data_IF_985979731851
#
_entry.id   IF_985979731851
#
_cell.length_a   1.000
_cell.length_b   1.000
_cell.length_c   1.000
_cell.angle_alpha   90.00
_cell.angle_beta   90.00
_cell.angle_gamma   90.00
#
_symmetry.space_group_name_H-M   'P 1'
#
loop_
_entity.id
_entity.type
_entity.pdbx_description
1 polymer ?
#
# COMPACT_ATOMS: atom_id res chain seq x y z
N UNK A 1 -16.92 -19.71 11.86
CA UNK A 1 -17.30 -18.97 11.05
C UNK A 1 -16.71 -18.06 10.59
N UNK A 2 -15.11 -17.70 10.26
CA UNK A 2 -14.57 -16.11 10.22
C UNK A 2 -15.78 -14.96 10.16
N UNK A 3 -15.14 -13.93 10.77
CA UNK A 3 -15.88 -12.60 11.14
C UNK A 3 -15.88 -12.10 9.35
N UNK A 4 -16.94 -11.67 9.19
CA UNK A 4 -16.75 -10.53 8.02
C UNK A 4 -15.85 -9.73 7.65
N UNK A 5 -15.36 -9.07 7.98
CA UNK A 5 -14.03 -7.83 7.83
C UNK A 5 -12.82 -9.22 8.16
N UNK A 6 -12.70 -10.37 9.04
CA UNK A 6 -11.28 -11.72 8.36
C UNK A 6 -12.05 -11.78 7.17
N UNK A 7 -13.07 -11.91 6.15
CA UNK A 7 -12.99 -12.45 5.38
C UNK A 7 -12.74 -11.41 4.31
N UNK A 8 -13.06 -10.01 4.17
CA UNK A 8 -12.50 -9.26 3.11
C UNK A 8 -10.99 -8.57 3.25
N UNK A 9 -9.99 -8.38 4.50
CA UNK A 9 -9.24 -8.58 4.94
C UNK A 9 -7.91 -9.43 4.07
N UNK A 10 -8.79 -11.35 4.17
CA UNK A 10 -8.18 -11.98 3.51
C UNK A 10 -8.23 -11.72 2.41
N UNK A 11 -9.57 -11.46 1.34
CA UNK A 11 -9.26 -11.26 0.54
C UNK A 11 -8.33 -10.23 -0.72
N UNK A 12 -8.10 -9.35 0.44
CA UNK A 12 -6.70 -8.31 -0.26
C UNK A 12 -5.34 -9.08 0.04
N UNK A 13 -5.24 -10.16 0.91
CA UNK A 13 -3.70 -10.65 0.76
C UNK A 13 -4.31 -11.83 -0.25
N UNK A 14 -4.96 -12.54 -0.27
CA UNK A 14 -4.73 -13.40 -1.30
C UNK A 14 -4.65 -13.23 -2.69
N UNK A 15 -5.34 -12.20 -3.01
CA UNK A 15 -5.47 -11.21 -4.24
C UNK A 15 -3.83 -10.55 -4.92
N UNK A 16 -3.38 -9.92 -3.65
CA UNK A 16 -1.52 -9.41 -3.43
C UNK A 16 -0.95 -10.56 -3.69
N UNK A 17 -0.67 -11.57 -3.23
CA UNK A 17 -0.32 -12.88 -3.17
C UNK A 17 -0.35 -13.58 -4.47
N UNK A 18 -1.85 -13.76 -5.24
CA UNK A 18 -1.42 -14.00 -6.36
C UNK A 18 -1.18 -13.59 -7.49
N UNK A 19 -1.40 -12.08 -7.52
CA UNK A 19 -0.76 -11.23 -8.66
C UNK A 19 0.67 -11.18 -8.94
N UNK A 20 1.45 -11.35 -7.09
CA UNK A 20 2.66 -11.19 -6.82
C UNK A 20 3.44 -12.33 -7.37
N UNK A 21 2.72 -13.58 -6.88
CA UNK A 21 3.27 -14.59 -7.85
C UNK A 21 3.59 -15.18 -9.38
N UNK A 22 2.08 -14.90 -10.29
CA UNK A 22 2.03 -14.50 -11.37
C UNK A 22 2.89 -13.49 -12.18
N UNK A 23 3.32 -12.30 -11.39
CA UNK A 23 4.36 -11.12 -11.90
C UNK A 23 5.41 -11.27 -11.68
N UNK A 24 6.64 -12.02 -11.99
CA UNK A 24 7.89 -12.39 -11.82
C UNK A 24 8.82 -11.26 -11.41
N UNK A 25 8.09 -9.94 -11.60
CA UNK A 25 9.28 -9.08 -11.23
C UNK A 25 8.55 -8.29 -10.30
N UNK A 26 7.43 -8.64 -9.79
CA UNK A 26 6.64 -7.70 -8.43
C UNK A 26 7.14 -8.13 -7.37
N UNK A 27 7.85 -6.96 -6.68
CA UNK A 27 7.86 -7.33 -4.97
C UNK A 27 6.07 -7.21 -4.20
N UNK A 28 5.85 -7.90 -3.41
CA UNK A 28 4.16 -7.59 -2.52
C UNK A 28 5.03 -6.67 -1.31
N UNK A 29 4.22 -5.31 -1.25
CA UNK A 29 4.68 -4.69 -0.05
C UNK A 29 3.49 -4.72 1.07
N UNK A 30 3.41 -5.38 2.31
CA UNK A 30 2.07 -5.15 2.80
C UNK A 30 2.60 -3.45 3.68
N UNK A 31 1.72 -2.49 3.57
CA UNK A 31 1.64 -1.13 4.16
C UNK A 31 0.77 -0.71 5.14
N UNK A 32 1.47 -0.60 5.83
CA UNK A 32 0.84 0.33 7.27
C UNK A 32 1.38 -0.08 8.40
N UNK A 33 1.72 1.47 9.25
CA UNK A 33 1.91 1.56 10.25
C UNK A 33 1.25 0.94 11.53
N UNK A 34 1.76 1.48 13.04
CA UNK A 34 1.47 1.17 14.18
C UNK A 34 0.58 2.23 14.82
N UNK A 35 -0.61 2.06 14.25
CA UNK A 35 -1.91 3.20 14.75
C UNK A 35 -2.60 3.45 15.75
N UNK A 36 -2.88 2.23 16.50
CA UNK A 36 -3.93 2.41 17.49
C UNK A 36 -3.00 1.72 18.87
N UNK A 37 -3.31 2.16 20.06
CA UNK A 37 -3.06 2.11 21.42
C UNK A 37 -3.68 0.93 22.16
N UNK A 38 -4.84 0.68 21.71
CA UNK A 38 -5.92 0.03 21.80
C UNK A 38 -5.83 -1.35 21.60
N UNK A 39 -4.96 -1.36 20.29
CA UNK A 39 -4.64 -3.06 19.46
C UNK A 39 -3.47 -3.64 21.16
N UNK A 40 -4.09 -4.87 21.83
CA UNK A 40 -3.03 -5.76 22.66
C UNK A 40 -1.73 -5.86 21.63
N UNK A 41 -1.27 -5.25 20.66
CA UNK A 41 -0.37 -5.88 19.84
C UNK A 41 0.92 -4.71 19.58
N UNK A 42 1.90 -5.31 19.41
CA UNK A 42 3.14 -4.32 19.11
C UNK A 42 3.41 -3.88 18.10
N UNK A 43 2.76 -4.56 17.23
CA UNK A 43 2.88 -5.03 15.39
C UNK A 43 2.22 -4.26 14.77
N UNK A 44 2.94 -3.54 13.63
CA UNK A 44 2.50 -2.94 12.98
C UNK A 44 1.15 -3.73 11.89
N UNK A 45 0.29 -2.69 11.35
CA UNK A 45 -0.73 -3.71 10.37
C UNK A 45 -0.42 -4.36 9.41
N UNK A 46 0.93 -4.19 8.87
CA UNK A 46 1.72 -4.45 7.54
C UNK A 46 2.33 -6.08 8.00
N UNK A 47 3.09 -5.95 9.15
CA UNK A 47 3.73 -6.89 10.03
C UNK A 47 2.26 -7.73 10.59
N UNK A 48 1.17 -7.42 10.93
CA UNK A 48 0.02 -7.90 11.21
C UNK A 48 -0.70 -9.01 9.65
N UNK A 49 -0.66 -8.45 9.38
CA UNK A 49 -0.93 -9.22 7.31
C UNK A 49 -0.26 -9.86 7.34
N UNK A 50 1.37 -9.80 6.93
CA UNK A 50 2.24 -10.59 6.81
C UNK A 50 2.27 -12.06 7.47
N UNK A 51 1.90 -11.68 9.12
CA UNK A 51 2.18 -12.84 9.92
C UNK A 51 1.06 -13.37 9.85
N UNK A 52 -0.76 -13.08 9.42
CA UNK A 52 -1.49 -13.87 8.92
C UNK A 52 -1.53 -14.54 7.86
N UNK A 53 -0.89 -14.29 6.60
CA UNK A 53 -0.91 -15.26 5.63
C UNK A 53 0.56 -15.84 5.67
N UNK A 54 1.48 -15.69 6.35
CA UNK A 54 2.47 -17.34 6.86
C UNK A 54 1.46 -18.43 7.79
N UNK A 55 1.08 -17.38 8.88
CA UNK A 55 0.92 -18.43 9.18
C UNK A 55 -0.35 -19.59 8.61
N UNK A 56 -1.50 -18.95 8.05
CA UNK A 56 -2.20 -19.56 7.30
C UNK A 56 -1.57 -20.36 6.27
N UNK A 57 -0.11 -20.19 5.80
CA UNK A 57 0.84 -20.61 5.24
C UNK A 57 0.29 -20.53 3.43
N UNK A 58 -0.20 -19.11 3.22
CA UNK A 58 -1.16 -18.86 1.94
C UNK A 58 -0.44 -18.25 0.86
N UNK A 59 0.64 -19.05 0.97
CA UNK A 59 2.16 -18.62 -0.22
C UNK A 59 2.09 -19.41 -0.40
N UNK A 60 2.12 -20.66 -0.18
CA UNK A 60 2.47 -22.31 -0.62
C UNK A 60 0.80 -22.49 -0.78
N UNK A 61 -0.52 -22.41 -0.47
CA UNK A 61 -1.93 -23.10 -0.60
C UNK A 61 -1.71 -22.16 -2.32
N UNK A 62 -1.97 -20.63 -2.24
CA UNK A 62 -1.78 -19.87 -3.35
C UNK A 62 -1.06 -20.16 -4.63
N UNK A 63 0.27 -20.46 -4.84
CA UNK A 63 1.11 -21.28 -5.06
C UNK A 63 0.56 -22.84 -6.13
N UNK A 64 0.31 -23.16 -5.18
CA UNK A 64 -0.53 -25.03 -5.54
C UNK A 64 -1.88 -25.03 -6.55
N UNK A 65 -2.83 -23.69 -6.07
CA UNK A 65 -3.79 -23.66 -7.20
C UNK A 65 -3.80 -22.78 -8.00
N UNK A 66 -2.54 -22.48 -7.91
CA UNK A 66 -2.24 -21.52 -9.17
C UNK A 66 -0.93 -22.46 -10.19
N UNK A 67 -0.70 -23.28 -10.00
CA UNK A 67 -0.37 -24.93 -10.80
C UNK A 67 -1.05 -25.32 -10.83
N UNK A 68 -2.04 -25.62 -10.41
CA UNK A 68 -3.39 -26.90 -10.90
C UNK A 68 -4.05 -25.91 -11.66
N UNK A 69 -4.45 -24.74 -11.64
CA UNK A 69 -4.74 -23.86 -12.71
C UNK A 69 -4.30 -23.40 -14.00
N UNK A 70 -3.09 -24.01 -13.86
CA UNK A 70 -1.65 -23.50 -14.85
C UNK A 70 -1.67 -22.05 -15.18
N UNK A 71 -1.91 -21.29 -14.73
CA UNK A 71 -1.43 -19.83 -14.26
C UNK A 71 -0.16 -19.57 -14.01
N UNK A 72 0.81 -20.56 -13.14
CA UNK A 72 1.67 -20.82 -13.36
C UNK A 72 2.42 -21.88 -14.23
N UNK A 73 4.11 -21.52 -14.44
CA UNK A 73 4.42 -22.97 -15.39
C UNK A 73 5.58 -23.57 -14.49
N UNK A 74 5.36 -25.24 -14.77
CA UNK A 74 6.06 -25.95 -14.29
C UNK A 74 7.26 -26.00 -13.80
N UNK A 75 8.26 -25.08 -14.95
CA UNK A 75 9.36 -25.13 -14.96
C UNK A 75 9.71 -24.03 -13.92
N UNK A 76 8.61 -22.83 -14.29
CA UNK A 76 9.28 -21.68 -12.44
C UNK A 76 8.87 -22.59 -11.00
N UNK A 77 9.38 -23.68 -11.03
CA UNK A 77 9.31 -24.09 -9.20
C UNK A 77 10.76 -23.20 -8.94
N UNK A 78 10.54 -21.98 -8.36
CA UNK A 78 11.27 -21.33 -7.29
C UNK A 78 10.25 -22.01 -6.27
N UNK A 79 11.47 -22.47 -5.28
CA UNK A 79 10.80 -22.57 -4.20
C UNK A 79 10.10 -21.29 -3.09
N UNK A 80 9.26 -22.00 -2.74
CA UNK A 80 8.28 -20.80 -1.72
C UNK A 80 8.86 -19.78 -1.29
N UNK A 81 10.34 -20.56 -0.76
CA UNK A 81 11.19 -19.68 0.01
C UNK A 81 11.63 -18.18 -0.31
N UNK A 82 12.08 -18.59 -1.50
CA UNK A 82 13.07 -17.77 -2.29
C UNK A 82 12.07 -16.36 -2.81
N UNK A 83 10.57 -17.10 -3.15
CA UNK A 83 9.84 -15.65 -3.47
C UNK A 83 9.65 -15.11 -2.15
N UNK A 84 9.29 -15.79 -0.86
CA UNK A 84 8.81 -14.95 0.50
C UNK A 84 10.29 -14.18 0.70
N UNK A 85 11.39 -14.56 0.49
CA UNK A 85 13.15 -13.52 0.91
C UNK A 85 12.82 -12.82 0.22
N UNK A 86 12.68 -12.69 -1.51
CA UNK A 86 13.34 -12.12 -2.45
C UNK A 86 11.58 -11.18 -3.58
N UNK A 87 10.97 -11.22 -2.89
CA UNK A 87 9.65 -10.32 -3.18
C UNK A 87 8.58 -10.45 -2.46
N UNK A 88 8.74 -10.59 -0.80
CA UNK A 88 7.43 -9.84 0.16
C UNK A 88 8.57 -9.42 0.95
N UNK A 89 7.90 -8.05 1.08
CA UNK A 89 8.25 -7.22 2.34
C UNK A 89 7.39 -6.40 3.13
N UNK A 90 7.43 -5.82 4.43
CA UNK A 90 6.39 -4.95 4.89
C UNK A 90 7.03 -3.66 4.50
N UNK A 91 6.35 -2.44 4.70
CA UNK A 91 6.61 -0.93 5.27
C UNK A 91 5.38 -1.01 6.63
N UNK A 92 6.32 -0.30 7.30
CA UNK A 92 5.51 -0.34 8.58
C UNK A 92 5.39 1.02 9.17
N UNK A 93 5.40 1.99 8.38
CA UNK A 93 5.41 3.44 8.64
C UNK A 93 4.30 4.18 8.52
N UNK A 94 3.48 3.83 7.40
CA UNK A 94 2.41 4.47 7.20
C UNK A 94 1.64 4.79 8.01
N UNK A 95 0.53 6.13 7.86
CA UNK A 95 -0.49 6.43 8.86
C UNK A 95 -1.46 6.50 8.26
N UNK A 96 -1.67 6.86 6.83
CA UNK A 96 -2.93 7.29 6.26
C UNK A 96 -2.65 6.80 4.79
N UNK A 97 -3.51 6.92 4.16
CA UNK A 97 -3.69 6.29 2.36
C UNK A 97 -2.63 7.28 1.66
N UNK A 98 -1.98 8.13 2.08
CA UNK A 98 -0.76 8.81 1.06
C UNK A 98 0.14 8.44 1.61
N UNK A 99 0.53 8.22 2.79
CA UNK A 99 2.17 7.70 3.15
C UNK A 99 1.50 6.06 2.83
N UNK A 100 0.76 5.77 2.94
CA UNK A 100 0.66 4.36 2.06
C UNK A 100 1.18 3.75 0.74
N UNK A 101 0.84 4.80 0.50
CA UNK A 101 1.31 4.53 -1.18
C UNK A 101 2.82 5.23 -1.62
N UNK A 102 3.25 6.33 -1.07
CA UNK A 102 4.66 6.91 -1.60
C UNK A 102 5.96 6.43 -0.35
N UNK A 103 5.62 5.65 1.16
CA UNK A 103 6.29 5.08 1.31
C UNK A 103 6.19 3.81 0.72
N UNK A 104 5.10 3.31 0.37
CA UNK A 104 5.66 2.07 -0.68
C UNK A 104 6.21 1.80 -1.65
N UNK A 105 6.63 2.93 -2.14
CA UNK A 105 7.49 3.64 -3.30
C UNK A 105 9.06 3.80 -2.85
N UNK A 106 9.12 4.24 -1.67
CA UNK A 106 10.32 4.24 -1.05
C UNK A 106 10.84 2.78 -0.25
N UNK A 107 9.67 2.17 0.11
CA UNK A 107 10.49 1.04 0.57
C UNK A 107 10.56 -0.04 -0.95
N UNK A 108 10.30 -0.31 -2.04
CA UNK A 108 10.59 -1.07 -2.78
C UNK A 108 11.85 -0.38 -3.26
N UNK A 109 12.53 0.80 -3.61
CA UNK A 109 13.46 1.50 -3.44
C UNK A 109 14.40 0.97 -3.02
N UNK A 110 14.73 0.80 -1.66
CA UNK A 110 15.20 0.33 -0.38
C UNK A 110 15.07 -1.18 -0.62
N UNK A 111 14.11 -1.88 -1.16
CA UNK A 111 14.63 -3.61 -1.33
C UNK A 111 14.87 -4.09 -2.27
N UNK A 112 14.89 -3.60 -3.83
CA UNK A 112 14.95 -3.92 -4.82
C UNK A 112 16.27 -2.73 -5.53
N UNK A 113 16.77 -1.84 -5.08
CA UNK A 113 17.93 -0.74 -5.34
C UNK A 113 17.36 0.31 -6.68
N UNK A 114 15.75 0.02 -7.35
CA UNK A 114 15.42 1.20 -8.08
C UNK A 114 13.87 1.30 -7.39
N UNK A 115 13.80 2.33 -8.24
CA UNK A 115 11.76 2.82 -8.40
C UNK A 115 11.00 1.68 -8.88
N UNK A 116 10.05 1.55 -8.54
CA UNK A 116 9.25 1.04 -9.40
C UNK A 116 9.20 1.57 -10.70
N UNK A 117 8.58 0.35 -11.81
CA UNK A 117 7.74 0.98 -13.27
C UNK A 117 6.44 0.76 -13.11
N UNK A 118 5.74 -0.53 -12.39
CA UNK A 118 4.14 -0.21 -12.12
C UNK A 118 3.87 -0.46 -11.33
N UNK A 119 2.89 0.49 -10.65
CA UNK A 119 2.16 0.13 -9.14
C UNK A 119 0.92 -0.19 -9.62
N UNK A 120 0.55 -1.27 -8.27
CA UNK A 120 -0.75 -1.84 -8.67
C UNK A 120 -1.03 -1.69 -7.05
N UNK A 121 -1.93 -1.19 -6.47
CA UNK A 121 -2.78 -0.60 -5.31
C UNK A 121 -3.73 -2.31 -5.35
N UNK A 122 -3.80 -3.40 -4.17
CA UNK A 122 -4.97 -3.92 -3.83
C UNK A 122 -5.51 -3.42 -2.73
N UNK A 123 -7.21 -3.18 -2.64
CA UNK A 123 -7.62 -2.35 -1.97
C UNK A 123 -9.23 -2.81 -1.45
N UNK A 124 -10.05 -1.92 -0.84
CA UNK A 124 -11.56 -1.85 -0.48
C UNK A 124 -11.83 -0.99 -1.72
N UNK A 125 -12.74 -1.35 -2.60
CA UNK A 125 -13.52 -0.76 -3.53
C UNK A 125 -13.56 0.70 -3.64
N UNK A 126 -14.24 1.13 -2.64
CA UNK A 126 -14.37 2.79 -1.97
C UNK A 126 -13.49 3.44 -2.06
N UNK A 127 -12.20 2.77 -1.88
CA UNK A 127 -11.07 3.65 -1.84
C UNK A 127 -10.92 3.70 -2.89
N UNK A 128 -10.86 3.32 -4.16
CA UNK A 128 -10.04 3.21 -5.48
C UNK A 128 -9.89 4.56 -6.41
N UNK A 129 -10.96 5.64 -6.37
CA UNK A 129 -11.23 6.40 -6.84
C UNK A 129 -9.89 7.70 -6.05
N UNK A 130 -10.09 7.69 -4.63
CA UNK A 130 -8.70 8.41 -4.00
C UNK A 130 -7.51 8.19 -4.47
N UNK A 131 -7.19 6.94 -4.62
CA UNK A 131 -6.05 6.88 -4.85
C UNK A 131 -5.48 7.10 -6.79
N UNK A 132 -6.26 6.72 -7.52
CA UNK A 132 -6.21 6.89 -8.93
C UNK A 132 -6.22 8.38 -8.87
N UNK A 133 -7.17 9.55 -8.36
CA UNK A 133 -7.38 10.48 -8.74
C UNK A 133 -6.56 11.64 -8.03
N UNK A 134 -6.26 11.51 -6.63
CA UNK A 134 -5.68 11.92 -5.83
C UNK A 134 -3.86 11.43 -5.62
N UNK A 135 -3.93 10.49 -5.30
CA UNK A 135 -2.51 10.33 -4.22
C UNK A 135 -1.29 9.35 -6.07
N UNK A 136 -1.91 8.83 -6.99
CA UNK A 136 -1.25 8.69 -7.79
C UNK A 136 -0.63 10.19 -8.74
N UNK A 137 -2.08 11.10 -8.76
CA UNK A 137 -1.80 12.48 -9.35
C UNK A 137 -0.88 13.27 -8.44
N UNK A 138 -1.07 13.17 -7.28
CA UNK A 138 0.36 13.93 -6.38
C UNK A 138 1.75 13.31 -6.50
N UNK A 139 1.97 12.20 -7.15
CA UNK A 139 3.25 11.28 -7.20
C UNK A 139 3.37 11.57 -9.03
N UNK A 140 2.33 12.25 -9.48
CA UNK A 140 2.73 12.29 -11.08
C UNK A 140 3.26 10.87 -11.88
N UNK A 141 2.31 9.54 -11.20
CA UNK A 141 2.53 8.87 -10.96
C UNK A 141 1.54 8.63 -12.78
N UNK A 142 2.27 7.88 -13.96
CA UNK A 142 1.44 7.66 -14.78
C UNK A 142 0.59 6.65 -15.19
N UNK A 143 -0.54 7.06 -16.01
CA UNK A 143 -2.27 6.13 -15.47
C UNK A 143 -1.48 4.86 -15.89
N UNK A 144 -1.45 4.71 -16.53
CA UNK A 144 -0.70 3.60 -18.10
C UNK A 144 -0.07 2.67 -16.53
N UNK A 145 0.60 3.33 -15.85
CA UNK A 145 1.77 2.61 -15.16
C UNK A 145 1.31 2.17 -13.36
N UNK A 146 0.06 2.39 -13.60
CA UNK A 146 -0.90 2.41 -12.06
C UNK A 146 -2.03 2.04 -12.23
N UNK A 147 -2.28 0.66 -11.57
CA UNK A 147 -3.65 -0.16 -11.45
C UNK A 147 -3.99 -0.04 -9.78
N UNK A 148 -5.37 -0.18 -9.70
CA UNK A 148 -6.11 -0.29 -8.69
C UNK A 148 -7.23 -1.55 -8.59
N UNK A 149 -6.66 -2.69 -7.83
CA UNK A 149 -6.90 -3.81 -7.69
C UNK A 149 -8.53 -3.63 -6.75
N UNK A 150 -9.55 -3.34 -6.89
CA UNK A 150 -10.51 -2.93 -5.96
C UNK A 150 -10.89 -4.76 -5.62
N UNK A 151 -11.31 -4.60 -4.01
CA UNK A 151 -11.91 -5.96 -3.47
C UNK A 151 -12.81 -5.84 -3.22
N UNK A 152 -14.00 -6.52 -3.00
CA UNK A 152 -15.71 -6.31 -3.18
C UNK A 152 -15.94 -6.08 -1.32
N UNK A 153 -16.52 -5.32 -1.08
CA UNK A 153 -16.97 -5.53 0.67
C UNK A 153 -18.60 -5.72 0.63
N UNK A 154 -18.44 -6.81 1.03
CA UNK A 154 -20.23 -7.34 0.92
C UNK A 154 -20.63 -7.24 2.39
N UNK A 155 -20.05 -6.52 3.04
CA UNK A 155 -21.13 -5.49 4.66
C UNK A 155 -22.06 -5.00 4.39
N UNK A 156 -22.60 -5.16 4.99
CA UNK A 156 -24.02 -4.43 5.35
C UNK A 156 -23.97 -3.16 5.52
N UNK A 157 -22.39 -2.37 5.82
CA UNK A 157 -22.10 -1.33 5.99
C UNK A 157 -21.66 -0.86 5.06
N UNK A 158 -21.69 -1.58 3.57
CA UNK A 158 -21.17 -0.76 2.75
C UNK A 158 -21.32 0.83 2.36
N UNK A 159 -22.67 1.26 2.63
CA UNK A 159 -23.29 2.89 2.25
C UNK A 159 -22.47 3.97 3.15
N UNK A 160 -22.04 3.08 4.60
CA UNK A 160 -21.41 4.11 5.60
C UNK A 160 -20.09 4.28 5.11
N UNK A 161 -19.66 3.46 4.64
CA UNK A 161 -18.11 3.22 4.70
C UNK A 161 -18.00 4.70 2.94
N UNK A 162 -18.81 4.01 2.47
CA UNK A 162 -18.88 5.07 1.21
C UNK A 162 -19.04 6.75 0.78
N UNK A 163 -20.32 7.19 2.28
CA UNK A 163 -19.80 7.75 2.69
C UNK A 163 -18.80 8.90 3.41
N UNK A 164 -18.61 7.51 4.56
CA UNK A 164 -16.99 8.30 5.22
C UNK A 164 -15.81 8.55 4.14
N UNK A 165 -15.92 7.43 3.14
CA UNK A 165 -14.64 8.13 2.10
C UNK A 165 -14.59 9.10 1.47
N UNK A 166 -16.03 9.44 1.25
CA UNK A 166 -16.56 10.94 0.07
C UNK A 166 -15.61 12.04 1.08
N UNK A 167 -15.78 11.95 2.60
CA UNK A 167 -15.47 12.90 3.24
C UNK A 167 -13.88 12.71 3.46
N UNK A 168 -13.51 11.85 3.25
CA UNK A 168 -11.70 11.45 3.51
C UNK A 168 -11.45 11.71 1.44
N UNK A 169 -11.82 11.71 0.81
CA UNK A 169 -11.39 12.01 -1.18
C UNK A 169 -11.62 13.90 -0.96
N UNK A 170 -12.82 14.32 -0.88
CA UNK A 170 -12.93 15.41 -0.41
C UNK A 170 -11.49 16.32 0.26
N UNK A 171 -11.36 15.79 1.59
CA UNK A 171 -10.57 16.09 2.67
C UNK A 171 -8.84 16.26 1.54
N UNK A 172 -8.82 14.86 0.99
CA UNK A 172 -7.38 15.17 0.29
C UNK A 172 -7.10 16.03 -1.23
N UNK A 173 -8.47 16.08 -1.73
CA UNK A 173 -8.85 17.00 -2.66
C UNK A 173 -8.17 18.73 -2.02
N UNK A 174 -8.25 18.96 -0.96
CA UNK A 174 -7.80 20.19 -0.50
C UNK A 174 -6.51 20.19 0.13
N UNK A 175 -6.25 18.97 0.61
CA UNK A 175 -5.17 18.82 1.58
C UNK A 175 -4.33 17.33 0.63
N UNK A 176 -3.72 17.59 -0.72
CA UNK A 176 -3.43 16.89 -1.44
C UNK A 176 -2.23 15.79 -0.84
N UNK A 177 -1.35 16.13 -0.03
CA UNK A 177 -0.56 15.60 0.62
C UNK A 177 -0.32 15.15 2.26
N UNK A 178 -1.80 15.48 2.71
CA UNK A 178 -2.71 15.34 4.14
C UNK A 178 -1.26 15.95 4.82
N UNK A 179 -0.72 16.88 5.10
CA UNK A 179 -0.15 17.76 6.02
C UNK A 179 -1.03 18.82 6.61
N UNK A 180 -2.08 19.61 6.26
CA UNK A 180 -3.00 20.43 6.84
C UNK A 180 -3.96 20.09 7.38
N UNK A 181 -4.49 21.14 8.63
CA UNK A 181 -5.82 20.89 9.62
C UNK A 181 -6.63 19.13 9.73
N UNK A 182 -6.98 18.95 9.78
CA UNK A 182 -7.43 17.79 10.13
C UNK A 182 -6.83 16.16 9.60
N UNK A 183 -6.16 16.57 8.28
CA UNK A 183 -5.69 15.44 7.93
C UNK A 183 -4.25 15.10 8.52
N UNK A 184 -3.46 16.22 8.88
CA UNK A 184 -2.38 16.37 9.69
C UNK A 184 -2.71 15.59 11.29
N UNK A 185 -3.78 16.76 11.75
CA UNK A 185 -4.41 16.25 12.96
C UNK A 185 -4.52 14.59 12.85
N UNK A 186 -5.03 14.11 12.47
CA UNK A 186 -5.16 12.63 12.07
C UNK A 186 -4.01 11.92 12.34
N UNK A 187 -3.27 12.62 10.96
CA UNK A 187 -1.76 11.71 11.01
C UNK A 187 -0.82 11.67 12.82
N UNK A 188 -0.49 12.86 12.87
CA UNK A 188 -0.63 13.02 14.63
C UNK A 188 -0.72 12.05 15.61
N UNK A 189 -2.44 12.13 15.48
CA UNK A 189 -2.95 10.75 16.39
C UNK A 189 -2.72 9.83 16.45
N UNK A 190 -2.23 9.43 15.27
CA UNK A 190 -2.10 7.99 14.63
C UNK A 190 -0.93 7.35 15.09
N UNK A 191 -0.02 8.22 15.17
CA UNK A 191 1.49 7.89 15.77
C UNK A 191 2.00 7.77 17.29
N UNK A 192 0.87 7.24 18.32
CA UNK A 192 0.98 7.40 19.55
C UNK A 192 2.14 6.13 20.00
N UNK A 193 2.83 5.70 19.30
CA UNK A 193 4.39 5.07 19.58
C UNK A 193 5.64 6.16 18.96
N UNK A 194 5.40 7.27 18.71
CA UNK A 194 6.26 7.86 18.17
C UNK A 194 7.53 7.19 17.26
N UNK A 195 7.19 6.69 16.15
CA UNK A 195 7.93 5.47 15.26
C UNK A 195 8.23 6.81 13.56
N UNK A 196 9.48 6.31 13.64
CA UNK A 196 9.70 7.84 12.34
C UNK A 196 10.31 6.70 11.14
N UNK A 197 10.17 7.15 9.69
CA UNK A 197 10.66 6.42 8.70
C UNK A 197 12.27 6.73 8.03
N UNK A 198 12.87 6.20 7.72
CA UNK A 198 14.25 6.25 7.41
C UNK A 198 14.03 6.85 6.04
N UNK A 199 13.13 7.22 5.36
CA UNK A 199 12.93 7.24 4.41
C UNK A 199 13.92 9.20 3.16
N UNK A 200 13.63 9.46 4.44
CA UNK A 200 14.57 11.22 4.16
C UNK A 200 16.02 10.86 3.67
N UNK A 201 16.49 10.00 4.58
CA UNK A 201 18.31 9.12 4.18
C UNK A 201 17.87 8.34 3.21
N UNK A 202 17.34 7.16 2.91
CA UNK A 202 17.33 5.92 2.46
C UNK A 202 16.89 6.64 0.97
N UNK A 203 16.14 7.19 0.55
CA UNK A 203 15.60 7.60 -0.28
C UNK A 203 15.50 9.14 -0.98
N UNK A 204 16.93 9.66 -0.82
CA UNK A 204 17.45 10.76 -0.63
C UNK A 204 16.74 12.03 -1.62
N UNK A 205 16.56 11.35 -2.77
CA UNK A 205 15.80 11.58 -4.03
C UNK A 205 14.14 11.66 -3.93
N UNK A 206 13.34 11.33 -2.58
CA UNK A 206 11.86 12.12 -2.51
C UNK A 206 12.36 12.76 -1.19
N UNK A 207 13.22 13.33 -0.48
CA UNK A 207 13.26 14.01 0.69
C UNK A 207 12.24 15.68 0.38
N UNK A 208 13.00 16.07 -0.91
CA UNK A 208 11.90 17.05 -1.09
C UNK A 208 10.37 16.76 -1.37
N UNK A 209 9.96 16.07 -1.98
CA UNK A 209 8.38 15.23 -2.50
C UNK A 209 8.09 14.97 -0.78
N UNK A 210 8.73 14.31 0.11
CA UNK A 210 7.95 13.84 1.59
C UNK A 210 7.64 14.82 2.61
N UNK A 211 9.07 15.92 2.34
CA UNK A 211 8.35 17.27 3.01
C UNK A 211 7.69 18.23 2.32
N UNK A 212 7.12 18.16 1.33
CA UNK A 212 6.47 19.14 0.17
C UNK A 212 5.30 19.15 0.80
N UNK A 213 4.75 20.23 1.79
CA UNK A 213 3.68 20.96 2.49
C UNK A 213 3.05 22.29 1.72
N UNK A 214 2.22 22.16 0.35
CA UNK A 214 2.20 23.66 0.17
C UNK A 214 1.42 24.41 0.83
N UNK A 215 1.12 25.68 0.93
CA UNK A 215 0.55 26.78 2.13
C UNK A 215 -1.59 26.67 1.94
N UNK A 216 -1.46 26.60 0.20
CA UNK A 216 -2.55 26.04 -0.11
C UNK A 216 -3.13 24.72 -0.08
N UNK A 217 -2.29 23.79 0.35
CA UNK A 217 -2.34 22.32 0.11
C UNK A 217 -2.86 21.50 -1.31
N UNK A 218 -2.73 22.41 -2.02
CA UNK A 218 -3.16 21.78 -3.65
C UNK A 218 -1.84 22.47 -4.68
N UNK A 219 -0.73 23.03 -4.18
CA UNK A 219 0.07 23.07 -5.17
C UNK A 219 1.24 21.69 -5.21
N UNK A 220 1.36 21.27 -6.36
CA UNK A 220 1.60 20.20 -6.94
C UNK A 220 3.42 20.55 -6.61
N UNK A 221 4.19 19.40 -6.04
CA UNK A 221 5.84 19.08 -5.79
C UNK A 221 6.31 19.99 -6.99
N UNK A 222 6.65 21.00 -7.17
CA UNK A 222 7.55 21.55 -8.33
C UNK A 222 9.02 20.84 -8.16
N UNK A 223 9.27 20.18 -7.69
CA UNK A 223 10.76 19.96 -7.69
C UNK A 223 10.59 18.28 -8.34
N UNK A 224 12.13 17.86 -9.14
CA UNK A 224 12.21 16.50 -10.07
C UNK A 224 11.30 15.47 -9.47
N UNK A 225 10.80 14.66 -9.82
CA UNK A 225 10.75 13.32 -9.22
C UNK A 225 11.70 11.81 -10.18
N UNK A 226 11.94 10.65 -9.51
CA UNK A 226 12.91 9.56 -9.96
C UNK A 226 12.26 8.87 -11.39
N UNK A 227 11.13 8.99 -10.97
CA UNK A 227 10.23 8.22 -12.35
C UNK A 227 9.49 8.96 -13.34
N UNK A 228 9.67 10.26 -13.30
CA UNK A 228 9.91 11.16 -14.78
C UNK A 228 10.34 11.00 -15.68
N UNK A 229 11.43 10.28 -15.76
CA UNK A 229 12.11 10.32 -16.96
C UNK A 229 11.68 8.52 -17.41
N UNK A 230 11.44 8.01 -16.71
CA UNK A 230 11.40 6.20 -17.02
C UNK A 230 10.27 6.50 -17.90
N UNK A 231 10.91 6.49 -19.27
CA UNK A 231 9.98 5.75 -20.21
C UNK A 231 9.63 4.49 -20.66
#
# INVERSE_FOLDING_TARGET
MRSLLERILYHQKIEGIKLSLIRKDALLIYSGGQTRLKSNSSLSESTSYSNVANSLNLYQVIYDQLLEERQLDRHQRFRIHEFLTDRVTTEEFALDSWTNLVFSVARFKEFTGHYPHHITVIGHSFKSKRFQEIHREALRWPSEKFEYVSIQDDSNQLESRYLGEKEVFQSFGFDRYGCLGKLMSKRISRNPFRRFHSYLISNYELTGLLEWCPANGIDWYPGPLPWSNLT
#
